data_IF_745969762842
#
_entry.id   IF_745969762842
#
_cell.length_a   1.000
_cell.length_b   1.000
_cell.length_c   1.000
_cell.angle_alpha   90.00
_cell.angle_beta   90.00
_cell.angle_gamma   90.00
#
_symmetry.space_group_name_H-M   'P 1'
#
loop_
_entity.id
_entity.type
_entity.pdbx_description
1 polymer ?
#
# COMPACT_ATOMS: atom_id res chain seq x y z
N UNK A 1 14.11 43.77 -15.67
CA UNK A 1 13.17 44.65 -14.96
C UNK A 1 14.07 44.82 -13.45
N UNK A 2 14.51 46.33 -13.04
CA UNK A 2 14.77 46.20 -11.51
C UNK A 2 13.55 46.83 -11.22
N UNK A 3 13.56 46.00 -9.72
CA UNK A 3 12.40 45.93 -8.66
C UNK A 3 12.52 46.64 -7.42
N UNK A 4 12.64 47.18 -6.50
CA UNK A 4 12.51 47.52 -5.24
C UNK A 4 11.87 47.20 -4.32
N UNK A 5 12.96 46.33 -3.40
CA UNK A 5 12.52 45.46 -2.28
C UNK A 5 11.83 46.81 -1.18
N UNK A 6 10.51 45.93 -0.88
CA UNK A 6 9.60 46.93 0.67
C UNK A 6 9.69 45.45 1.46
N UNK A 7 10.65 46.84 2.55
CA UNK A 7 10.99 46.23 4.23
C UNK A 7 9.91 45.84 4.85
N UNK A 8 9.79 45.41 5.55
CA UNK A 8 9.22 44.25 6.88
C UNK A 8 9.54 44.80 8.16
N UNK A 9 8.54 44.05 8.66
CA UNK A 9 9.39 44.28 10.60
C UNK A 9 10.68 43.28 10.51
N UNK A 10 11.39 43.81 11.72
CA UNK A 10 12.61 43.40 12.07
C UNK A 10 11.88 42.07 12.64
N UNK A 11 13.13 40.85 12.09
CA UNK A 11 12.69 39.21 12.59
C UNK A 11 13.09 39.32 13.84
N UNK A 12 13.70 39.92 14.56
CA UNK A 12 14.02 39.90 15.94
C UNK A 12 13.86 41.28 16.52
N UNK A 13 13.56 41.27 18.09
CA UNK A 13 13.71 42.63 18.64
C UNK A 13 14.46 43.50 18.82
N UNK A 14 14.57 44.29 18.34
CA UNK A 14 15.71 45.69 18.40
C UNK A 14 16.57 45.32 16.57
N UNK A 15 16.19 44.22 16.08
CA UNK A 15 16.90 44.18 14.67
C UNK A 15 16.30 45.05 14.01
N UNK A 16 17.12 45.39 12.34
CA UNK A 16 17.07 45.69 11.34
C UNK A 16 15.62 44.99 10.01
N UNK A 17 14.88 46.18 9.72
CA UNK A 17 14.14 45.57 8.73
C UNK A 17 14.62 44.88 7.85
N UNK A 18 13.84 43.97 7.46
CA UNK A 18 14.19 42.85 6.67
C UNK A 18 13.60 42.80 5.29
N UNK A 19 13.33 42.47 4.06
CA UNK A 19 14.71 42.50 3.89
C UNK A 19 15.88 43.72 4.20
N UNK A 20 17.50 43.49 3.93
CA UNK A 20 17.98 44.64 3.60
C UNK A 20 17.59 45.43 2.13
N UNK A 21 17.93 46.77 2.10
CA UNK A 21 17.63 47.85 1.33
C UNK A 21 18.64 47.00 0.12
N UNK A 22 18.10 46.88 -1.43
CA UNK A 22 18.33 46.23 -2.79
C UNK A 22 17.47 46.66 -3.48
N UNK A 23 17.91 46.69 -4.57
CA UNK A 23 17.29 46.63 -5.85
C UNK A 23 17.51 44.82 -6.57
N UNK A 24 16.38 44.30 -6.87
CA UNK A 24 16.68 42.99 -7.68
C UNK A 24 16.10 43.25 -8.63
N UNK A 25 17.91 43.18 -9.62
CA UNK A 25 17.57 42.61 -11.42
C UNK A 25 17.13 41.61 -11.87
N UNK A 26 15.41 41.55 -12.21
CA UNK A 26 14.85 40.39 -12.93
C UNK A 26 15.48 40.13 -13.95
N UNK A 27 16.14 38.81 -14.72
CA UNK A 27 16.41 38.75 -15.66
C UNK A 27 15.28 37.72 -16.05
N UNK A 28 14.88 38.89 -17.77
CA UNK A 28 13.96 38.03 -18.41
C UNK A 28 14.63 36.85 -19.16
N UNK A 29 13.47 35.95 -18.51
CA UNK A 29 13.69 34.56 -18.85
C UNK A 29 13.25 34.29 -20.31
N UNK A 30 14.45 33.46 -21.00
CA UNK A 30 14.55 33.58 -22.28
C UNK A 30 13.06 32.84 -23.10
N UNK A 31 12.52 33.52 -23.85
CA UNK A 31 11.30 33.06 -24.38
C UNK A 31 11.17 31.27 -24.87
N UNK A 32 10.35 30.56 -23.94
CA UNK A 32 9.69 29.25 -24.49
C UNK A 32 8.98 29.20 -25.70
N UNK A 33 10.14 28.23 -26.43
CA UNK A 33 9.84 27.96 -27.70
C UNK A 33 8.41 27.32 -27.68
N UNK A 34 7.70 28.13 -28.79
CA UNK A 34 6.18 27.60 -28.77
C UNK A 34 5.92 26.14 -29.10
N UNK A 35 5.16 25.49 -28.24
CA UNK A 35 4.55 24.36 -29.17
C UNK A 35 3.58 24.06 -30.21
N UNK A 36 3.79 23.47 -30.83
CA UNK A 36 2.80 23.34 -32.33
C UNK A 36 1.14 23.73 -32.08
N UNK A 37 0.65 24.89 -32.06
CA UNK A 37 -0.41 24.98 -32.08
C UNK A 37 -1.23 24.18 -33.08
N UNK A 38 -2.45 23.30 -32.59
CA UNK A 38 -3.43 23.14 -33.35
C UNK A 38 -4.43 24.09 -33.72
N UNK A 39 -4.75 23.53 -35.37
CA UNK A 39 -5.42 24.52 -35.67
C UNK A 39 -6.62 25.00 -35.24
N UNK A 40 -7.27 26.21 -35.31
CA UNK A 40 -8.25 26.58 -34.77
C UNK A 40 -10.04 25.95 -34.86
N UNK A 41 -10.58 25.29 -33.86
CA UNK A 41 -11.67 24.93 -34.23
C UNK A 41 -12.54 26.05 -34.77
N UNK A 42 -13.40 26.16 -35.73
CA UNK A 42 -13.95 26.69 -36.32
C UNK A 42 -15.90 26.90 -35.79
N UNK A 43 -16.10 26.07 -34.57
CA UNK A 43 -16.95 26.21 -33.74
C UNK A 43 -16.97 26.35 -32.63
N UNK A 44 -17.76 27.46 -31.74
CA UNK A 44 -17.20 27.51 -30.52
C UNK A 44 -18.82 27.88 -29.77
N UNK A 45 -18.79 27.12 -28.69
CA UNK A 45 -20.30 26.85 -27.93
C UNK A 45 -20.20 27.93 -26.58
N UNK A 46 -20.91 29.27 -26.77
CA UNK A 46 -21.50 29.89 -25.49
C UNK A 46 -22.05 29.23 -24.48
N UNK A 47 -21.00 29.20 -23.40
CA UNK A 47 -21.54 28.20 -22.14
C UNK A 47 -21.40 29.49 -20.79
N UNK A 48 -22.46 29.44 -20.21
CA UNK A 48 -22.70 30.50 -19.03
C UNK A 48 -21.79 29.85 -18.13
N UNK A 49 -21.01 30.53 -16.78
CA UNK A 49 -20.25 30.93 -16.39
C UNK A 49 -20.98 30.59 -14.89
N UNK A 50 -20.78 29.41 -14.24
CA UNK A 50 -21.23 29.00 -13.02
C UNK A 50 -20.35 29.99 -11.94
N UNK A 51 -21.45 30.51 -11.25
CA UNK A 51 -20.79 31.53 -10.07
C UNK A 51 -20.85 30.57 -8.44
N UNK A 52 -20.22 30.86 -7.91
CA UNK A 52 -19.83 30.55 -6.47
C UNK A 52 -19.92 31.87 -5.57
N UNK A 53 -19.52 31.50 -4.32
CA UNK A 53 -19.37 32.35 -3.25
C UNK A 53 -18.53 33.70 -2.97
N UNK A 54 -19.35 34.64 -2.49
CA UNK A 54 -18.42 35.59 -2.96
C UNK A 54 -17.13 35.91 -2.22
N UNK A 55 -16.32 36.50 -2.66
CA UNK A 55 -14.82 36.77 -2.09
C UNK A 55 -15.17 37.47 -0.90
N UNK A 56 -15.82 38.37 -0.45
CA UNK A 56 -15.89 39.12 0.53
C UNK A 56 -17.42 39.24 1.91
N UNK A 57 -17.53 39.39 2.77
CA UNK A 57 -18.75 39.29 3.21
C UNK A 57 -19.76 40.23 2.37
N UNK A 58 -20.74 39.69 2.34
CA UNK A 58 -21.97 40.99 1.58
C UNK A 58 -21.61 41.15 0.10
N UNK A 59 -20.47 40.86 -0.32
CA UNK A 59 -20.12 40.90 -1.78
C UNK A 59 -21.25 39.97 -2.62
N UNK A 60 -20.92 40.26 -4.01
CA UNK A 60 -21.57 39.61 -5.43
C UNK A 60 -21.20 38.31 -5.57
N UNK A 61 -21.71 36.75 -5.72
CA UNK A 61 -20.98 36.02 -6.55
C UNK A 61 -20.20 36.17 -7.19
N UNK A 62 -19.28 34.95 -7.64
CA UNK A 62 -17.76 35.63 -8.29
C UNK A 62 -17.91 34.24 -8.87
N UNK A 63 -17.27 34.14 -10.30
CA UNK A 63 -17.26 35.81 -11.06
C UNK A 63 -18.52 36.05 -11.53
N UNK A 64 -18.49 37.28 -11.70
CA UNK A 64 -19.63 38.04 -12.20
C UNK A 64 -20.62 37.18 -13.47
N UNK A 65 -21.53 37.55 -13.66
CA UNK A 65 -22.50 37.75 -14.90
C UNK A 65 -21.67 37.28 -16.17
N UNK A 66 -21.25 36.21 -16.77
CA UNK A 66 -20.80 36.47 -18.29
C UNK A 66 -21.00 34.75 -18.78
N UNK A 67 -20.49 34.94 -19.73
CA UNK A 67 -20.49 33.83 -20.80
C UNK A 67 -19.39 33.35 -21.62
N UNK A 68 -19.04 32.64 -22.00
CA UNK A 68 -17.60 32.39 -22.11
C UNK A 68 -17.43 31.16 -23.31
N UNK A 69 -17.01 31.66 -24.82
CA UNK A 69 -17.02 30.81 -25.32
C UNK A 69 -16.10 29.34 -25.86
N UNK A 70 -16.30 28.11 -25.55
CA UNK A 70 -15.50 27.16 -25.68
C UNK A 70 -15.68 25.96 -26.34
N UNK A 71 -14.78 25.61 -27.00
CA UNK A 71 -14.67 24.70 -28.49
C UNK A 71 -15.80 23.81 -28.67
N UNK A 72 -16.59 23.63 -29.62
CA UNK A 72 -17.39 22.39 -29.88
C UNK A 72 -16.92 21.30 -29.54
N UNK A 73 -16.84 20.20 -28.96
CA UNK A 73 -16.47 18.82 -28.76
C UNK A 73 -17.10 18.33 -30.16
N UNK A 74 -15.66 17.59 -30.78
CA UNK A 74 -15.52 17.28 -32.14
C UNK A 74 -16.08 15.79 -32.18
N UNK A 75 -17.82 15.67 -32.22
CA UNK A 75 -18.61 14.45 -32.83
C UNK A 75 -17.73 13.43 -33.44
N UNK A 76 -18.12 11.92 -32.84
CA UNK A 76 -17.04 11.09 -33.31
C UNK A 76 -18.31 10.82 -34.60
N UNK A 77 -17.64 10.17 -35.62
CA UNK A 77 -18.76 10.12 -36.57
C UNK A 77 -19.91 8.57 -36.61
N UNK A 78 -20.76 9.17 -36.38
CA UNK A 78 -21.72 7.84 -36.37
C UNK A 78 -21.32 6.89 -37.74
N UNK A 79 -21.21 5.86 -37.01
CA UNK A 79 -21.74 4.58 -37.77
C UNK A 79 -23.37 4.53 -38.77
N UNK A 80 -23.01 4.64 -39.80
CA UNK A 80 -24.28 4.50 -41.12
C UNK A 80 -24.09 3.38 -41.26
N UNK A 81 -25.51 2.31 -41.85
CA UNK A 81 -25.72 0.85 -41.57
C UNK A 81 -24.86 0.39 -43.05
N UNK A 82 -24.62 -0.90 -42.45
CA UNK A 82 -25.16 -2.15 -43.26
C UNK A 82 -25.26 -2.19 -44.54
N UNK A 83 -24.18 -3.37 -45.50
CA UNK A 83 -24.51 -3.93 -46.16
C UNK A 83 -23.15 -5.45 -46.58
N UNK A 84 -24.24 -6.06 -46.46
CA UNK A 84 -24.17 -7.45 -46.80
C UNK A 84 -22.55 -8.43 -46.65
N UNK A 85 -23.18 -9.58 -46.14
CA UNK A 85 -22.66 -10.73 -46.09
C UNK A 85 -21.72 -10.91 -47.12
N UNK A 86 -20.16 -12.42 -47.13
CA UNK A 86 -20.90 -13.45 -47.31
C UNK A 86 -20.23 -14.87 -46.54
N UNK A 87 -21.17 -15.81 -46.44
CA UNK A 87 -21.17 -17.02 -46.20
C UNK A 87 -20.39 -17.74 -45.12
N UNK A 88 -21.40 -18.22 -44.56
CA UNK A 88 -21.51 -20.06 -43.99
C UNK A 88 -20.01 -20.13 -42.99
N UNK A 89 -19.75 -19.81 -41.83
CA UNK A 89 -18.86 -21.04 -41.18
C UNK A 89 -19.89 -21.46 -39.91
N UNK A 90 -20.40 -22.67 -39.69
CA UNK A 90 -21.18 -23.33 -38.72
C UNK A 90 -20.24 -23.43 -37.75
N UNK A 91 -20.31 -22.74 -36.77
CA UNK A 91 -20.08 -22.59 -35.09
C UNK A 91 -21.27 -23.83 -34.57
N UNK A 92 -20.17 -24.26 -33.85
CA UNK A 92 -21.26 -25.08 -32.84
C UNK A 92 -21.44 -24.28 -31.70
N UNK A 93 -22.52 -24.50 -31.25
CA UNK A 93 -23.01 -23.53 -30.42
C UNK A 93 -23.89 -24.33 -29.74
N UNK A 94 -23.94 -23.68 -28.36
CA UNK A 94 -24.59 -24.68 -27.18
C UNK A 94 -25.40 -23.46 -26.55
N UNK A 95 -26.76 -24.16 -26.40
CA UNK A 95 -28.07 -23.58 -25.58
C UNK A 95 -27.71 -24.09 -23.86
N UNK A 96 -27.55 -22.83 -23.58
CA UNK A 96 -27.19 -22.55 -21.80
C UNK A 96 -28.41 -21.73 -21.51
N UNK A 97 -29.40 -22.89 -20.47
CA UNK A 97 -30.47 -22.47 -19.68
C UNK A 97 -29.72 -20.88 -18.94
N UNK A 98 -30.74 -19.37 -18.56
CA UNK A 98 -30.13 -18.64 -17.83
C UNK A 98 -30.77 -18.73 -16.30
N UNK A 99 -29.77 -18.86 -15.09
CA UNK A 99 -30.27 -18.74 -13.85
C UNK A 99 -31.12 -17.42 -13.47
N UNK A 100 -32.27 -17.15 -12.93
CA UNK A 100 -33.01 -16.43 -12.40
C UNK A 100 -32.86 -16.05 -11.03
N UNK A 101 -32.07 -14.59 -10.93
CA UNK A 101 -31.79 -13.93 -10.01
C UNK A 101 -32.16 -12.78 -9.22
N UNK A 102 -32.89 -12.08 -8.27
CA UNK A 102 -32.84 -11.26 -7.99
C UNK A 102 -33.28 -10.21 -8.24
N UNK A 103 -35.36 -9.48 -8.42
CA UNK A 103 -35.70 -8.83 -8.96
C UNK A 103 -35.02 -7.41 -9.25
N UNK A 104 -34.65 -6.96 -10.01
CA UNK A 104 -34.08 -5.26 -10.22
C UNK A 104 -34.37 -4.31 -9.31
N UNK A 105 -36.09 -4.52 -8.84
CA UNK A 105 -36.83 -3.38 -8.67
C UNK A 105 -37.30 -4.10 -7.52
N UNK A 106 -37.89 -3.48 -6.12
CA UNK A 106 -38.31 -4.28 -4.88
C UNK A 106 -39.69 -4.55 -5.68
N UNK A 107 -40.75 -5.38 -5.46
CA UNK A 107 -41.31 -5.91 -6.16
C UNK A 107 -41.67 -6.84 -7.59
N UNK A 108 -40.16 -6.40 -7.95
CA UNK A 108 -40.48 -6.99 -9.98
C UNK A 108 -40.42 -8.44 -9.68
N UNK A 109 -40.74 -8.57 -10.98
CA UNK A 109 -40.04 -10.33 -11.07
C UNK A 109 -38.68 -10.63 -11.29
N UNK A 110 -38.24 -11.89 -11.15
CA UNK A 110 -36.63 -12.57 -11.11
C UNK A 110 -36.35 -12.10 -12.42
N UNK A 111 -35.29 -11.67 -12.47
CA UNK A 111 -34.29 -11.11 -13.74
C UNK A 111 -32.86 -12.23 -13.82
N UNK A 112 -32.43 -12.67 -14.70
CA UNK A 112 -33.32 -12.70 -16.27
C UNK A 112 -35.02 -13.04 -16.52
N UNK A 113 -35.55 -12.74 -17.31
CA UNK A 113 -36.92 -14.04 -17.73
C UNK A 113 -36.19 -15.36 -18.04
N UNK A 114 -37.33 -16.38 -17.96
CA UNK A 114 -36.90 -17.83 -18.44
C UNK A 114 -36.43 -17.89 -19.95
N UNK A 115 -35.45 -18.09 -19.85
CA UNK A 115 -34.84 -18.18 -21.67
C UNK A 115 -33.36 -19.24 -21.75
N UNK A 116 -32.86 -19.50 -22.31
CA UNK A 116 -32.25 -20.33 -23.23
C UNK A 116 -31.05 -19.15 -24.17
N UNK A 117 -29.91 -19.13 -23.91
CA UNK A 117 -28.29 -18.20 -24.69
C UNK A 117 -27.31 -19.28 -25.53
N UNK A 118 -27.02 -19.42 -26.56
CA UNK A 118 -26.56 -19.72 -27.64
C UNK A 118 -25.38 -18.82 -27.23
N UNK A 119 -24.43 -20.41 -26.83
CA UNK A 119 -22.72 -19.29 -26.57
C UNK A 119 -22.05 -20.20 -27.42
N UNK A 120 -21.02 -19.74 -28.16
CA UNK A 120 -20.49 -20.32 -28.60
C UNK A 120 -19.17 -21.58 -27.92
N UNK A 121 -19.09 -23.26 -28.43
CA UNK A 121 -18.26 -23.82 -27.63
C UNK A 121 -16.99 -23.85 -27.13
N UNK A 122 -16.45 -23.76 -26.37
CA UNK A 122 -14.72 -23.71 -26.78
C UNK A 122 -14.60 -25.14 -27.51
N UNK A 123 -13.51 -25.42 -27.74
CA UNK A 123 -12.62 -26.01 -28.43
C UNK A 123 -12.75 -27.61 -27.88
N UNK A 124 -12.79 -28.36 -28.53
CA UNK A 124 -12.90 -29.45 -27.73
C UNK A 124 -11.89 -30.42 -27.55
N UNK A 125 -11.54 -30.95 -26.31
CA UNK A 125 -10.44 -31.51 -26.39
C UNK A 125 -10.46 -32.91 -26.64
N UNK A 126 -9.52 -33.57 -27.19
CA UNK A 126 -9.37 -34.86 -28.09
C UNK A 126 -10.72 -36.39 -27.36
N UNK A 127 -11.68 -36.49 -28.50
CA UNK A 127 -12.31 -37.61 -28.25
C UNK A 127 -11.04 -38.87 -27.94
N UNK A 128 -11.22 -39.49 -27.42
CA UNK A 128 -10.91 -40.74 -26.93
C UNK A 128 -12.09 -41.70 -27.49
N UNK A 129 -11.35 -42.52 -28.12
CA UNK A 129 -12.49 -43.95 -29.60
C UNK A 129 -13.29 -44.59 -28.59
N UNK A 130 -14.34 -44.75 -28.62
CA UNK A 130 -15.68 -45.58 -28.45
C UNK A 130 -15.33 -46.95 -28.24
N UNK A 131 -15.15 -48.05 -27.75
CA UNK A 131 -15.06 -49.08 -27.66
C UNK A 131 -16.19 -50.39 -28.35
N UNK A 132 -16.30 -50.65 -29.49
CA UNK A 132 -17.19 -51.52 -30.15
C UNK A 132 -17.08 -53.24 -29.02
N UNK A 133 -18.29 -53.78 -29.05
CA UNK A 133 -18.23 -55.23 -28.58
C UNK A 133 -18.28 -56.43 -29.09
N UNK A 134 -17.40 -57.31 -28.18
CA UNK A 134 -17.34 -58.78 -28.46
C UNK A 134 -16.50 -59.53 -27.56
N UNK A 135 -17.73 -60.38 -27.24
CA UNK A 135 -17.37 -62.09 -26.37
C UNK A 135 -16.16 -62.37 -25.55
N UNK A 136 -16.63 -62.99 -24.40
CA UNK A 136 -16.76 -64.41 -23.86
C UNK A 136 -15.51 -64.78 -23.61
N UNK A 137 -15.36 -65.61 -22.55
CA UNK A 137 -14.89 -66.71 -22.10
C UNK A 137 -13.36 -66.37 -21.08
N UNK A 138 -13.33 -66.07 -19.97
CA UNK A 138 -12.78 -66.70 -19.18
C UNK A 138 -13.16 -66.65 -17.29
N UNK A 139 -13.41 -67.91 -17.14
CA UNK A 139 -13.58 -67.84 -15.09
C UNK A 139 -12.88 -67.45 -14.27
N UNK A 140 -13.79 -66.78 -13.48
CA UNK A 140 -12.59 -65.70 -11.95
C UNK A 140 -12.73 -66.49 -11.43
N UNK A 141 -11.35 -66.95 -10.78
CA UNK A 141 -11.29 -67.33 -9.23
C UNK A 141 -11.71 -66.56 -7.93
N UNK A 142 -11.91 -67.08 -7.11
CA UNK A 142 -12.85 -66.48 -5.88
C UNK A 142 -12.39 -65.35 -5.07
N UNK A 143 -13.15 -64.00 -5.21
CA UNK A 143 -13.09 -62.70 -4.93
C UNK A 143 -12.98 -62.67 -3.56
N UNK A 144 -11.98 -61.98 -2.75
CA UNK A 144 -11.70 -61.78 -1.34
C UNK A 144 -12.91 -60.76 -1.15
N UNK A 145 -13.35 -61.11 0.62
CA UNK A 145 -14.52 -60.63 0.57
C UNK A 145 -14.53 -58.89 0.84
N UNK A 146 -15.53 -58.59 0.48
CA UNK A 146 -16.12 -56.81 0.62
C UNK A 146 -15.82 -56.28 2.20
N UNK A 147 -14.76 -55.74 2.30
CA UNK A 147 -14.72 -54.82 3.38
C UNK A 147 -16.12 -53.86 3.09
N UNK A 148 -16.64 -53.52 4.61
CA UNK A 148 -18.01 -52.66 4.32
C UNK A 148 -17.63 -51.16 4.12
N UNK A 149 -18.08 -50.88 2.72
CA UNK A 149 -18.36 -49.58 2.61
C UNK A 149 -18.91 -48.51 3.44
N UNK A 150 -18.26 -47.87 4.01
CA UNK A 150 -19.14 -46.79 5.00
C UNK A 150 -19.92 -46.01 4.03
N UNK A 151 -21.28 -46.05 4.55
CA UNK A 151 -22.27 -45.01 3.65
C UNK A 151 -21.89 -43.34 3.68
N UNK A 152 -22.13 -43.02 2.18
CA UNK A 152 -22.04 -41.40 2.19
C UNK A 152 -22.67 -40.64 3.47
N UNK A 153 -21.29 -40.33 3.93
CA UNK A 153 -21.51 -39.41 5.26
C UNK A 153 -23.13 -38.32 4.63
N UNK A 154 -23.86 -38.02 5.01
CA UNK A 154 -24.69 -37.13 4.65
C UNK A 154 -23.75 -35.84 5.18
N UNK A 155 -23.37 -35.10 3.79
CA UNK A 155 -23.42 -33.99 4.48
C UNK A 155 -24.42 -33.04 4.95
N UNK A 156 -24.06 -32.99 6.23
CA UNK A 156 -24.55 -32.21 7.03
C UNK A 156 -24.45 -30.87 6.42
N UNK A 157 -25.14 -29.93 6.25
CA UNK A 157 -24.62 -28.50 6.22
C UNK A 157 -23.98 -27.96 7.06
N UNK A 158 -23.13 -27.42 6.40
CA UNK A 158 -22.18 -26.60 7.42
C UNK A 158 -22.68 -25.53 7.75
N UNK A 159 -23.49 -25.90 9.11
CA UNK A 159 -23.61 -24.82 9.87
C UNK A 159 -23.04 -23.81 10.11
N UNK A 160 -23.29 -22.61 9.26
CA UNK A 160 -22.25 -21.61 8.89
C UNK A 160 -22.14 -21.29 10.45
N UNK A 161 -20.67 -20.56 11.01
CA UNK A 161 -20.90 -20.46 12.95
C UNK A 161 -21.65 -19.10 12.51
N UNK A 162 -23.11 -19.12 13.21
CA UNK A 162 -23.75 -17.92 13.37
C UNK A 162 -23.25 -17.69 14.75
N UNK A 163 -22.37 -16.65 14.93
CA UNK A 163 -21.60 -16.30 16.38
C UNK A 163 -20.04 -15.12 16.37
N UNK A 164 -19.31 -15.64 14.93
CA UNK A 164 -18.02 -14.88 14.90
C UNK A 164 -18.27 -13.42 14.53
N UNK A 165 -19.54 -13.09 13.91
CA UNK A 165 -19.74 -11.53 13.80
C UNK A 165 -20.30 -10.63 15.38
N UNK A 166 -20.24 -11.25 16.14
CA UNK A 166 -20.64 -10.81 17.29
C UNK A 166 -19.71 -10.50 18.59
N UNK A 167 -18.75 -11.70 18.76
CA UNK A 167 -17.51 -11.74 19.54
C UNK A 167 -16.73 -10.43 19.64
N UNK A 168 -16.44 -10.20 18.61
CA UNK A 168 -15.82 -8.64 18.43
C UNK A 168 -15.90 -7.30 19.00
N UNK A 169 -17.47 -7.36 18.90
CA UNK A 169 -18.23 -5.76 18.69
C UNK A 169 -17.50 -5.76 20.92
N UNK A 170 -17.64 -6.49 21.96
CA UNK A 170 -17.61 -5.59 23.12
C UNK A 170 -16.18 -5.24 23.10
N UNK A 171 -14.88 -5.94 22.60
CA UNK A 171 -13.50 -5.69 22.00
C UNK A 171 -13.45 -4.46 21.29
N UNK A 172 -13.77 -4.03 20.61
CA UNK A 172 -13.63 -3.06 19.50
C UNK A 172 -14.60 -2.12 20.57
N UNK A 173 -15.68 -1.98 21.17
CA UNK A 173 -16.56 -1.08 21.81
C UNK A 173 -15.22 -0.69 23.45
N UNK A 174 -14.73 -1.54 24.14
CA UNK A 174 -14.35 -1.07 24.80
C UNK A 174 -12.44 -0.86 24.89
N UNK A 175 -11.67 -0.96 23.52
CA UNK A 175 -10.96 -0.35 22.81
C UNK A 175 -11.31 1.05 22.31
N UNK A 176 -12.22 1.29 22.04
CA UNK A 176 -12.35 2.54 21.68
C UNK A 176 -13.08 3.39 22.83
N UNK A 177 -13.62 3.24 23.88
CA UNK A 177 -14.07 3.53 25.09
C UNK A 177 -12.70 3.76 25.90
N UNK A 178 -11.74 2.83 26.00
CA UNK A 178 -10.48 2.97 26.43
C UNK A 178 -9.47 4.23 25.59
N UNK A 179 -9.61 4.22 24.01
CA UNK A 179 -9.36 5.58 23.45
C UNK A 179 -9.54 6.83 24.23
N UNK A 180 -11.09 6.96 23.69
CA UNK A 180 -11.93 8.06 24.26
C UNK A 180 -11.24 8.74 25.69
N UNK A 181 -11.11 7.79 26.45
CA UNK A 181 -10.83 8.09 28.07
C UNK A 181 -9.25 8.34 28.34
N UNK A 182 -8.42 7.84 27.29
CA UNK A 182 -6.82 8.56 27.03
C UNK A 182 -7.17 9.73 25.97
N UNK A 183 -7.87 9.85 25.11
CA UNK A 183 -7.62 11.34 24.71
C UNK A 183 -8.48 12.53 25.44
N UNK A 184 -10.05 12.20 26.22
CA UNK A 184 -10.09 12.63 27.39
C UNK A 184 -9.21 13.47 28.66
N UNK A 185 -8.50 12.19 29.21
CA UNK A 185 -7.58 12.07 30.13
C UNK A 185 -6.41 12.90 29.41
N UNK A 186 -5.69 12.83 28.67
CA UNK A 186 -4.90 14.06 28.04
C UNK A 186 -5.00 15.14 27.99
N UNK A 187 -6.09 15.32 27.41
CA UNK A 187 -6.61 16.50 27.23
C UNK A 187 -6.73 17.60 28.63
N UNK A 188 -7.02 16.97 29.20
CA UNK A 188 -7.68 17.36 30.66
C UNK A 188 -5.74 17.74 31.30
N UNK A 189 -5.28 16.40 31.49
CA UNK A 189 -4.24 16.83 32.19
C UNK A 189 -2.93 18.00 31.37
N UNK A 190 -3.11 17.59 29.82
CA UNK A 190 -2.30 18.97 29.38
C UNK A 190 -2.48 20.81 29.68
N UNK A 191 -3.89 20.44 30.10
CA UNK A 191 -4.63 21.85 30.27
C UNK A 191 -4.63 22.00 31.53
N UNK A 192 -3.52 21.44 32.64
CA UNK A 192 -3.50 21.88 34.30
C UNK A 192 -2.22 21.97 34.35
N UNK A 193 -1.81 23.06 35.07
CA UNK A 193 -0.64 23.78 35.46
C UNK A 193 0.55 22.36 35.57
N UNK A 194 0.69 21.65 35.82
CA UNK A 194 1.75 20.52 35.83
C UNK A 194 1.43 20.12 34.87
N UNK A 195 1.04 19.59 33.83
CA UNK A 195 0.69 19.17 32.27
C UNK A 195 1.25 20.04 31.50
N UNK A 196 1.10 21.30 31.39
CA UNK A 196 2.05 22.90 31.01
C UNK A 196 3.37 22.56 31.56
N UNK A 197 3.61 22.90 32.65
CA UNK A 197 5.15 22.69 32.94
C UNK A 197 5.82 21.40 32.43
N UNK A 198 5.45 20.33 32.23
CA UNK A 198 5.96 18.82 31.80
C UNK A 198 6.24 18.80 30.23
N UNK A 199 4.86 19.70 29.67
CA UNK A 199 5.76 20.24 28.06
C UNK A 199 6.29 21.07 28.09
N UNK A 200 6.43 22.03 28.59
CA UNK A 200 7.06 23.22 28.81
C UNK A 200 9.15 22.67 28.85
N UNK A 201 9.18 21.95 29.93
CA UNK A 201 9.89 21.22 30.19
C UNK A 201 10.73 20.05 29.23
N UNK A 202 9.63 19.18 28.80
CA UNK A 202 9.80 18.48 27.35
C UNK A 202 9.01 18.81 26.26
N UNK A 203 9.60 19.31 25.41
CA UNK A 203 8.72 19.84 24.39
C UNK A 203 8.21 18.90 23.11
N UNK A 204 8.74 17.61 23.46
CA UNK A 204 8.53 16.86 22.81
C UNK A 204 9.62 16.29 21.38
N UNK A 205 10.56 17.16 21.52
CA UNK A 205 11.90 17.36 20.63
C UNK A 205 12.67 16.59 21.00
N UNK A 206 13.47 15.88 20.39
CA UNK A 206 14.18 14.82 20.63
C UNK A 206 16.00 15.71 20.59
N UNK A 207 16.19 15.75 21.58
CA UNK A 207 18.39 16.24 21.54
C UNK A 207 19.18 15.81 20.88
N UNK A 208 19.22 16.26 19.31
CA UNK A 208 20.03 15.49 18.31
C UNK A 208 21.65 16.44 18.84
N UNK A 209 22.79 15.64 18.11
CA UNK A 209 24.08 16.07 18.13
C UNK A 209 24.18 17.23 17.54
N UNK A 210 24.96 18.41 17.32
CA UNK A 210 25.48 19.60 17.00
C UNK A 210 25.97 18.90 15.69
N UNK A 211 26.25 17.59 15.51
CA UNK A 211 26.83 17.59 13.94
C UNK A 211 25.99 16.38 13.26
N UNK A 212 24.64 16.55 13.58
CA UNK A 212 23.64 15.67 13.52
C UNK A 212 23.06 16.17 12.02
N UNK A 213 23.19 15.13 10.71
CA UNK A 213 23.08 15.82 9.43
C UNK A 213 21.50 16.59 9.71
N UNK A 214 21.24 17.39 8.99
CA UNK A 214 20.07 18.12 8.31
C UNK A 214 19.41 17.52 6.75
N UNK A 215 18.02 17.35 6.79
CA UNK A 215 17.36 17.18 5.09
C UNK A 215 17.29 15.64 5.35
N UNK A 216 16.92 14.93 4.57
CA UNK A 216 16.82 14.11 3.82
C UNK A 216 17.99 13.74 2.55
N UNK A 217 18.92 13.03 2.69
CA UNK A 217 19.75 12.24 1.15
C UNK A 217 18.62 11.60 0.13
N UNK A 218 18.88 11.83 -1.01
CA UNK A 218 18.45 11.27 -1.93
C UNK A 218 18.81 9.32 -2.41
N UNK A 219 19.35 9.07 -1.17
CA UNK A 219 19.79 7.55 -0.95
C UNK A 219 18.35 6.89 -0.11
N UNK A 220 18.07 7.58 0.84
CA UNK A 220 17.09 7.47 1.78
C UNK A 220 15.56 7.39 1.27
N UNK A 221 15.59 8.51 0.40
CA UNK A 221 13.69 8.34 -0.34
C UNK A 221 13.96 7.32 -1.17
N UNK A 222 14.59 7.08 -2.11
CA UNK A 222 14.45 5.66 -2.62
C UNK A 222 14.60 4.40 -2.01
N UNK A 223 15.52 4.12 -1.00
CA UNK A 223 15.27 3.40 -0.08
C UNK A 223 14.25 3.44 0.69
N UNK A 224 13.54 4.21 1.45
CA UNK A 224 12.43 4.27 1.80
C UNK A 224 11.12 3.51 0.57
N UNK A 225 11.09 4.21 -0.74
CA UNK A 225 10.40 3.91 -1.72
C UNK A 225 10.55 2.62 -1.86
N UNK A 226 11.51 2.02 -2.37
CA UNK A 226 12.32 0.43 -2.23
C UNK A 226 11.95 -0.68 -1.32
N UNK A 227 12.09 0.10 0.02
CA UNK A 227 11.28 -0.51 1.15
C UNK A 227 9.52 -0.55 1.23
N UNK A 228 9.47 0.25 1.25
CA UNK A 228 8.01 -0.09 0.76
C UNK A 228 7.18 -0.80 0.02
N UNK A 229 7.97 -1.02 -1.00
CA UNK A 229 7.51 -2.07 -2.08
C UNK A 229 7.81 -3.03 -1.55
N UNK A 230 8.82 -3.49 -1.31
CA UNK A 230 9.52 -4.63 -0.85
C UNK A 230 8.32 -5.33 0.08
N UNK A 231 8.00 -4.29 1.79
CA UNK A 231 7.53 -4.90 2.51
C UNK A 231 5.90 -4.81 2.18
N UNK A 232 5.57 -4.41 1.08
CA UNK A 232 3.75 -4.94 0.75
C UNK A 232 3.93 -6.02 0.11
N UNK A 233 4.86 -6.36 -0.27
CA UNK A 233 5.01 -7.92 -1.09
C UNK A 233 5.42 -9.03 -0.24
N UNK A 234 6.32 -8.86 0.65
CA UNK A 234 6.32 -9.87 1.94
C UNK A 234 5.55 -10.22 2.90
N UNK A 235 4.53 -8.98 3.28
CA UNK A 235 3.67 -9.45 3.80
C UNK A 235 2.34 -9.56 2.75
N UNK A 236 2.05 -9.82 1.89
CA UNK A 236 1.11 -10.46 1.02
C UNK A 236 1.56 -11.66 1.19
N UNK A 237 2.81 -12.16 0.54
CA UNK A 237 3.15 -13.53 0.12
C UNK A 237 3.05 -14.39 1.39
N UNK A 238 3.56 -13.85 2.65
CA UNK A 238 3.63 -14.39 4.21
C UNK A 238 2.66 -14.80 4.78
N UNK A 239 1.17 -13.95 4.53
CA UNK A 239 0.06 -14.04 4.52
C UNK A 239 -0.85 -15.13 3.44
N UNK A 240 -0.34 -15.10 2.40
CA UNK A 240 -0.24 -16.35 1.39
C UNK A 240 -0.31 -17.39 1.53
N UNK A 241 1.33 -17.40 1.94
CA UNK A 241 2.38 -18.87 2.53
C UNK A 241 1.26 -19.22 3.51
N UNK A 242 0.50 -18.70 4.52
CA UNK A 242 0.22 -19.15 6.15
C UNK A 242 -0.83 -19.45 5.38
N UNK A 243 -1.99 -18.73 4.61
CA UNK A 243 -3.67 -19.57 4.02
C UNK A 243 -3.71 -20.75 3.20
N UNK A 244 -2.22 -20.67 1.96
CA UNK A 244 -1.71 -21.84 0.86
C UNK A 244 -2.24 -23.20 1.24
N UNK A 245 -3.49 -23.67 1.65
CA UNK A 245 -3.07 -25.57 1.48
C UNK A 245 -3.03 -26.23 0.62
N UNK A 246 -2.94 -25.79 -0.70
CA UNK A 246 -2.91 -26.57 -1.89
C UNK A 246 -1.98 -25.73 -2.62
N UNK A 247 -0.89 -25.72 -2.72
CA UNK A 247 -0.35 -24.68 -3.98
C UNK A 247 -0.18 -25.31 -5.59
N UNK A 248 -0.56 -23.72 -6.53
CA UNK A 248 -0.60 -24.04 -7.51
C UNK A 248 0.39 -24.54 -8.68
N UNK A 249 1.42 -24.29 -7.61
CA UNK A 249 2.75 -24.90 -8.34
C UNK A 249 3.96 -24.57 -7.19
N UNK A 250 4.72 -25.60 -7.66
CA UNK A 250 6.00 -25.59 -6.75
C UNK A 250 7.30 -25.51 -7.41
N UNK A 251 8.43 -24.88 -6.72
CA UNK A 251 9.79 -24.44 -7.03
C UNK A 251 10.73 -25.31 -6.53
N UNK A 252 11.60 -25.97 -7.11
CA UNK A 252 12.57 -26.74 -6.32
C UNK A 252 14.16 -26.22 -7.29
N UNK A 253 15.52 -26.12 -6.56
CA UNK A 253 16.79 -25.72 -7.34
C UNK A 253 17.04 -26.71 -8.01
N UNK A 254 17.81 -26.22 -9.31
CA UNK A 254 18.16 -26.89 -10.09
C UNK A 254 19.36 -27.93 -9.51
N UNK A 255 19.92 -27.57 -9.10
CA UNK A 255 21.06 -28.65 -8.23
C UNK A 255 20.65 -29.91 -7.49
N UNK A 256 18.83 -29.67 -6.76
CA UNK A 256 18.56 -30.51 -6.35
C UNK A 256 18.18 -30.04 -5.09
N UNK A 257 17.53 -30.45 -4.45
CA UNK A 257 16.96 -29.69 -2.76
C UNK A 257 14.96 -29.89 -2.34
N UNK A 258 15.21 -29.44 -1.34
CA UNK A 258 13.67 -29.46 -0.85
C UNK A 258 12.82 -29.07 -1.93
N UNK A 259 11.50 -29.37 -2.31
CA UNK A 259 10.24 -28.79 -2.87
C UNK A 259 9.50 -28.00 -2.35
N UNK A 260 9.45 -26.48 -2.67
CA UNK A 260 8.71 -25.74 -2.34
C UNK A 260 7.51 -24.61 -2.51
N UNK A 261 6.65 -24.61 -2.46
CA UNK A 261 5.73 -23.53 -3.25
C UNK A 261 6.21 -22.42 -4.10
N UNK A 262 5.71 -22.26 -4.85
CA UNK A 262 5.98 -21.08 -5.80
C UNK A 262 6.17 -19.77 -5.01
N UNK A 263 5.14 -19.84 -4.00
CA UNK A 263 4.64 -18.64 -2.90
C UNK A 263 5.67 -18.72 -2.49
N UNK A 264 5.73 -19.76 -1.40
CA UNK A 264 6.69 -19.57 -0.80
C UNK A 264 8.92 -19.08 -1.05
N UNK A 265 8.49 -19.83 -2.18
CA UNK A 265 10.25 -19.11 -3.42
C UNK A 265 10.17 -17.83 -3.04
N UNK A 266 8.93 -16.84 -3.83
CA UNK A 266 8.87 -15.56 -3.78
C UNK A 266 9.15 -14.89 -2.30
N UNK A 267 8.56 -15.31 -1.25
CA UNK A 267 8.19 -14.83 -0.18
C UNK A 267 9.88 -14.42 0.19
N UNK A 268 10.95 -15.72 -0.28
CA UNK A 268 12.21 -15.94 0.32
C UNK A 268 13.30 -14.76 -0.75
N UNK A 269 12.58 -14.95 -1.85
CA UNK A 269 13.76 -13.82 -2.85
C UNK A 269 13.34 -12.63 -2.24
N UNK A 270 12.03 -12.39 -2.10
CA UNK A 270 11.73 -10.77 -1.46
C UNK A 270 12.66 -10.92 -0.27
N UNK A 271 12.36 -11.75 0.69
CA UNK A 271 12.83 -11.48 2.03
C UNK A 271 15.39 -10.99 1.67
N UNK A 272 15.28 -11.82 0.47
CA UNK A 272 16.48 -12.11 0.46
C UNK A 272 16.98 -10.27 -0.14
N UNK A 273 16.09 -10.23 -0.73
CA UNK A 273 16.01 -8.32 -1.44
C UNK A 273 16.07 -7.13 -0.54
N UNK A 274 15.09 -7.46 0.52
CA UNK A 274 15.02 -6.94 1.68
C UNK A 274 16.47 -6.86 2.59
N UNK A 275 16.84 -8.01 3.10
CA UNK A 275 17.92 -7.72 3.62
C UNK A 275 19.25 -7.21 2.64
N UNK A 276 19.11 -7.65 1.60
CA UNK A 276 20.52 -6.84 0.77
C UNK A 276 20.25 -4.87 1.03
N UNK A 277 18.55 -4.27 0.97
CA UNK A 277 18.57 -3.28 1.37
C UNK A 277 18.57 -2.89 2.35
N UNK A 278 18.38 -3.86 3.31
CA UNK A 278 18.79 -3.34 4.27
C UNK A 278 20.12 -3.59 5.09
N UNK A 279 21.19 -3.89 4.30
CA UNK A 279 22.34 -4.08 4.50
C UNK A 279 23.23 -2.81 4.10
N UNK A 280 22.60 -2.18 2.84
CA UNK A 280 23.02 -1.28 2.12
C UNK A 280 22.57 0.44 2.74
N UNK A 281 21.07 0.31 3.65
CA UNK A 281 20.51 1.06 4.45
C UNK A 281 21.65 1.33 5.00
N UNK A 282 21.73 0.42 6.32
CA UNK A 282 22.53 0.44 7.83
C UNK A 282 24.04 1.06 6.86
N UNK A 283 24.65 0.11 6.21
CA UNK A 283 25.92 0.86 5.57
C UNK A 283 25.79 2.32 5.73
N UNK A 284 24.72 2.92 4.63
CA UNK A 284 24.48 4.17 4.30
C UNK A 284 24.42 5.14 5.28
N UNK A 285 23.45 4.69 6.31
CA UNK A 285 22.92 5.44 7.58
C UNK A 285 24.35 5.92 8.47
N UNK A 286 25.39 4.70 8.59
CA UNK A 286 25.82 4.80 9.75
C UNK A 286 27.59 5.89 8.99
N UNK A 287 27.72 5.62 7.72
CA UNK A 287 28.27 6.20 6.55
C UNK A 287 28.33 7.48 6.63
N UNK A 288 26.76 8.10 6.96
CA UNK A 288 26.34 9.54 6.36
C UNK A 288 25.96 10.23 7.92
N UNK A 289 26.17 9.58 9.00
CA UNK A 289 25.63 10.27 10.04
C UNK A 289 24.52 10.35 10.48
N UNK A 290 23.42 9.72 9.28
CA UNK A 290 22.15 9.65 9.53
C UNK A 290 21.75 8.70 10.55
N UNK A 291 22.20 8.05 11.01
CA UNK A 291 21.88 7.22 12.29
C UNK A 291 21.72 7.84 13.59
N UNK A 292 21.95 8.99 13.85
CA UNK A 292 22.13 10.06 14.86
C UNK A 292 19.84 10.45 14.50
N UNK A 293 19.45 11.01 13.67
CA UNK A 293 18.33 11.10 13.53
C UNK A 293 16.93 9.92 14.28
N UNK A 294 17.52 8.63 14.64
CA UNK A 294 16.84 7.77 14.67
C UNK A 294 17.19 6.51 15.60
N UNK A 295 18.49 6.99 16.33
CA UNK A 295 18.85 6.25 17.59
C UNK A 295 19.07 6.95 18.58
N UNK A 296 18.27 7.20 19.62
CA UNK A 296 18.53 7.74 21.24
C UNK A 296 19.59 8.40 21.63
N UNK A 297 20.07 9.67 21.40
CA UNK A 297 21.66 10.05 21.83
C UNK A 297 21.60 10.42 23.16
N UNK A 298 20.70 11.17 24.12
CA UNK A 298 20.19 11.24 25.27
C UNK A 298 18.95 10.39 25.11
N UNK A 299 19.10 10.22 27.01
CA UNK A 299 17.99 10.09 27.61
C UNK A 299 16.17 10.93 28.03
N UNK A 300 16.82 11.94 27.92
CA UNK A 300 15.43 12.96 27.62
C UNK A 300 14.78 12.35 26.50
N UNK A 301 15.23 11.60 25.62
CA UNK A 301 14.02 10.65 24.65
C UNK A 301 12.51 10.30 25.84
N UNK A 302 13.17 9.78 26.21
CA UNK A 302 11.56 9.21 27.13
C UNK A 302 10.85 10.21 28.05
N UNK A 303 10.68 10.52 28.50
CA UNK A 303 10.52 12.12 28.44
C UNK A 303 9.84 12.92 27.76
N UNK A 304 10.65 13.09 26.16
CA UNK A 304 10.14 14.26 25.45
C UNK A 304 8.99 12.78 24.25
N UNK A 305 9.25 11.75 25.07
CA UNK A 305 8.75 11.05 23.30
C UNK A 305 7.09 10.53 24.42
N UNK A 306 7.09 10.53 26.35
CA UNK A 306 5.99 11.03 27.26
C UNK A 306 5.06 12.20 26.77
N UNK A 307 5.75 13.23 26.82
CA UNK A 307 5.30 14.27 26.17
C UNK A 307 4.81 14.29 24.78
N UNK A 308 4.76 13.77 23.63
CA UNK A 308 4.61 13.85 22.40
C UNK A 308 3.33 13.05 22.35
N UNK A 309 3.52 11.94 23.28
CA UNK A 309 2.46 11.37 23.18
C UNK A 309 1.06 11.53 24.15
N UNK A 310 1.54 12.36 24.94
CA UNK A 310 0.30 13.17 25.58
C UNK A 310 -0.39 14.20 24.57
N UNK A 311 0.38 14.94 23.67
CA UNK A 311 0.32 15.81 22.76
C UNK A 311 -0.70 15.45 21.75
N UNK A 312 -0.18 13.80 21.22
CA UNK A 312 -0.94 13.32 20.12
C UNK A 312 -2.20 12.58 20.41
N UNK A 313 -2.54 12.12 22.14
CA UNK A 313 -3.42 11.69 22.62
C UNK A 313 -4.31 12.96 22.68
N UNK A 314 -4.13 14.16 23.55
CA UNK A 314 -4.78 15.32 23.41
C UNK A 314 -5.63 15.97 22.30
N UNK A 315 -4.91 15.60 21.16
CA UNK A 315 -5.07 15.91 19.67
C UNK A 315 -4.74 17.21 19.43
N UNK A 316 -3.09 17.64 19.79
CA UNK A 316 -2.88 18.81 20.06
C UNK A 316 -1.49 18.42 19.63
N UNK A 317 -1.09 18.35 18.78
CA UNK A 317 -0.36 17.66 17.86
C UNK A 317 1.28 18.13 17.92
N UNK A 318 2.64 17.66 18.68
CA UNK A 318 3.32 18.14 18.82
C UNK A 318 4.27 18.98 17.06
N UNK A 319 5.18 19.85 17.44
CA UNK A 319 6.06 20.09 16.53
C UNK A 319 6.68 18.98 15.59
N UNK A 320 6.29 19.58 14.57
CA UNK A 320 6.82 18.45 13.44
C UNK A 320 7.70 18.92 12.02
N UNK A 321 9.05 18.17 12.30
CA UNK A 321 10.04 18.87 11.02
C UNK A 321 10.66 17.97 10.75
N UNK A 322 10.29 16.58 10.29
CA UNK A 322 11.05 15.42 10.03
C UNK A 322 12.37 15.94 8.92
N UNK A 323 12.13 17.07 8.03
CA UNK A 323 13.50 17.90 7.94
C UNK A 323 14.52 17.28 8.53
N UNK A 324 14.25 18.45 9.88
CA UNK A 324 15.45 18.65 10.44
C UNK A 324 15.54 17.59 12.13
N UNK A 325 14.64 17.16 12.72
CA UNK A 325 14.87 16.04 13.29
C UNK A 325 12.84 15.20 12.99
N UNK A 326 12.88 14.22 13.94
CA UNK A 326 11.28 13.43 14.22
C UNK A 326 11.63 13.65 15.78
N UNK A 327 10.12 13.88 16.00
CA UNK A 327 10.07 14.01 17.67
C UNK A 327 10.10 12.73 18.36
N UNK A 328 10.48 12.98 19.77
CA UNK A 328 11.06 11.72 20.53
C UNK A 328 10.01 10.27 20.38
N UNK A 329 9.14 10.47 20.03
CA UNK A 329 8.07 9.11 19.74
C UNK A 329 8.35 8.70 18.90
N UNK A 330 7.98 9.17 17.45
CA UNK A 330 8.74 8.95 16.30
C UNK A 330 10.08 8.31 16.36
N UNK A 331 11.20 8.87 16.76
CA UNK A 331 12.39 8.31 16.97
C UNK A 331 12.18 7.16 17.52
N UNK A 332 11.94 7.10 18.37
CA UNK A 332 11.57 5.71 19.37
C UNK A 332 11.34 4.62 18.52
N UNK A 333 9.96 4.87 17.94
CA UNK A 333 9.33 3.84 17.16
C UNK A 333 10.10 3.60 15.86
N UNK A 334 10.73 4.34 15.11
CA UNK A 334 11.85 4.24 13.95
C UNK A 334 13.15 3.44 14.80
N UNK A 335 13.60 3.58 16.07
CA UNK A 335 14.60 2.62 16.89
C UNK A 335 14.15 1.56 16.70
N UNK A 336 13.02 1.31 17.34
CA UNK A 336 12.53 -0.02 17.71
C UNK A 336 12.24 -0.66 15.94
N UNK A 337 11.49 -0.45 15.21
CA UNK A 337 11.88 -0.82 13.89
C UNK A 337 12.47 -1.03 13.18
N UNK A 338 13.64 -0.39 13.24
CA UNK A 338 15.23 -0.28 12.21
C UNK A 338 16.09 -1.43 13.26
N UNK A 339 16.38 -1.50 14.27
CA UNK A 339 17.01 -2.24 15.06
C UNK A 339 16.55 -2.79 15.96
N UNK A 340 15.49 -3.38 16.26
CA UNK A 340 14.69 -4.12 16.98
C UNK A 340 13.76 -5.11 15.71
N UNK A 341 12.80 -4.76 15.79
CA UNK A 341 11.49 -5.47 14.98
C UNK A 341 12.43 -5.94 13.78
N UNK A 342 13.19 -5.03 12.89
CA UNK A 342 13.86 -5.81 11.67
C UNK A 342 14.46 -6.99 11.76
N UNK A 343 15.63 -6.81 12.61
CA UNK A 343 16.55 -7.85 13.02
C UNK A 343 15.93 -9.46 13.45
N UNK A 344 14.97 -8.63 14.42
CA UNK A 344 13.79 -10.18 14.93
C UNK A 344 13.03 -10.39 13.83
N UNK A 345 12.33 -9.97 12.70
CA UNK A 345 11.66 -10.65 11.77
C UNK A 345 13.21 -11.58 10.61
N UNK A 346 14.13 -10.66 10.56
CA UNK A 346 15.34 -11.49 9.66
C UNK A 346 15.82 -12.98 10.30
N UNK A 347 15.67 -12.86 11.64
CA UNK A 347 15.91 -13.87 12.65
C UNK A 347 15.76 -15.09 12.39
N UNK A 348 14.42 -14.69 12.77
CA UNK A 348 12.64 -15.01 12.98
C UNK A 348 12.59 -16.20 11.32
N UNK A 349 12.83 -15.47 10.54
CA UNK A 349 12.29 -16.05 8.70
C UNK A 349 13.73 -16.78 8.73
N UNK A 350 14.93 -16.62 9.04
CA UNK A 350 15.81 -17.40 8.64
C UNK A 350 15.78 -18.67 9.22
N UNK A 351 15.32 -18.93 10.44
CA UNK A 351 15.62 -19.70 11.57
C UNK A 351 14.26 -20.91 10.74
N UNK A 352 13.46 -20.22 10.23
CA UNK A 352 11.92 -21.07 9.51
C UNK A 352 12.24 -21.62 7.92
N UNK A 353 13.48 -20.59 6.88
CA UNK A 353 13.82 -20.75 6.09
C UNK A 353 14.98 -22.61 5.11
N UNK A 354 14.59 -22.79 4.57
CA UNK A 354 15.16 -24.04 4.27
C UNK A 354 16.34 -24.16 4.47
N UNK A 355 17.30 -22.22 4.68
CA UNK A 355 18.67 -22.14 4.34
C UNK A 355 19.67 -22.48 5.88
N UNK A 356 18.27 -22.53 6.99
CA UNK A 356 19.14 -22.73 8.56
C UNK A 356 19.93 -24.08 8.39
N UNK A 357 21.26 -24.32 8.91
CA UNK A 357 21.62 -25.58 8.85
C UNK A 357 21.03 -26.14 9.81
N UNK A 358 21.47 -28.18 9.44
CA UNK A 358 20.41 -28.92 10.34
C UNK A 358 21.49 -29.26 11.45
N UNK A 359 22.99 -28.53 11.34
CA UNK A 359 23.82 -28.82 12.62
C UNK A 359 23.12 -27.59 13.78
N UNK A 360 22.45 -26.60 13.49
CA UNK A 360 22.05 -25.97 14.19
C UNK A 360 20.81 -26.01 15.16
N UNK A 361 21.19 -26.61 16.46
CA UNK A 361 19.76 -26.71 17.16
C UNK A 361 19.76 -26.13 17.97
N UNK A 362 20.14 -24.91 18.34
CA UNK A 362 20.19 -24.02 19.94
C UNK A 362 18.84 -23.13 19.59
N UNK A 363 17.96 -22.84 18.62
CA UNK A 363 17.06 -21.90 18.19
C UNK A 363 15.83 -22.94 17.81
N UNK A 364 14.38 -23.38 18.55
CA UNK A 364 14.07 -23.93 18.24
C UNK A 364 12.65 -23.53 16.99
N UNK A 365 12.04 -23.70 16.41
CA UNK A 365 11.05 -23.18 15.07
C UNK A 365 9.60 -22.79 15.99
N UNK A 366 9.67 -23.33 17.13
CA UNK A 366 8.37 -22.58 17.87
C UNK A 366 8.21 -21.87 17.89
N UNK A 367 9.70 -21.15 18.69
CA UNK A 367 10.49 -19.26 18.47
C UNK A 367 9.76 -18.77 17.82
N UNK A 368 10.73 -19.31 16.82
CA UNK A 368 10.57 -18.57 15.43
C UNK A 368 9.08 -18.04 14.78
N UNK A 369 8.41 -19.29 15.29
CA UNK A 369 7.01 -18.78 14.46
C UNK A 369 5.89 -18.25 15.43
N UNK A 370 5.98 -17.68 16.75
CA UNK A 370 5.92 -17.21 17.99
C UNK A 370 6.16 -15.42 17.83
N UNK A 371 7.65 -15.35 17.38
CA UNK A 371 8.18 -14.35 17.13
C UNK A 371 7.57 -13.42 15.64
N UNK A 372 8.03 -14.11 14.83
CA UNK A 372 7.44 -13.86 13.43
C UNK A 372 6.58 -13.30 12.41
N UNK A 373 5.48 -14.41 13.75
CA UNK A 373 4.29 -13.78 12.64
C UNK A 373 3.50 -12.27 13.41
N UNK A 374 3.78 -12.38 15.09
CA UNK A 374 3.87 -11.01 15.72
C UNK A 374 4.56 -9.95 15.31
N UNK A 375 5.53 -10.30 14.63
CA UNK A 375 6.53 -8.95 14.16
C UNK A 375 5.93 -8.75 12.80
N UNK A 376 5.10 -9.59 11.73
CA UNK A 376 4.78 -9.03 10.45
C UNK A 376 3.35 -8.02 11.22
N UNK A 377 2.79 -8.29 12.13
CA UNK A 377 1.52 -7.44 12.78
C UNK A 377 2.22 -6.72 13.45
N UNK A 378 3.35 -6.35 13.84
CA UNK A 378 3.89 -5.11 14.21
C UNK A 378 3.91 -4.09 13.23
N UNK A 379 4.88 -4.80 12.01
CA UNK A 379 5.06 -4.04 10.77
C UNK A 379 3.62 -3.05 10.01
N UNK A 380 2.68 -4.61 9.75
CA UNK A 380 1.68 -3.27 9.62
C UNK A 380 0.73 -2.41 10.36
N UNK A 381 0.86 -2.48 11.54
CA UNK A 381 0.63 -1.45 12.34
C UNK A 381 1.11 -0.51 12.25
N UNK A 382 2.45 -0.17 12.57
CA UNK A 382 3.43 0.63 12.50
C UNK A 382 3.36 1.47 10.77
N UNK A 383 3.36 0.56 9.94
CA UNK A 383 3.04 1.31 8.40
C UNK A 383 1.61 1.97 8.66
N UNK A 384 0.71 1.55 8.97
CA UNK A 384 -0.67 2.05 9.36
C UNK A 384 -0.57 3.65 10.03
N UNK A 385 0.04 3.66 11.04
CA UNK A 385 -0.07 4.33 12.28
C UNK A 385 1.01 5.27 11.21
N UNK A 386 2.04 5.51 10.94
CA UNK A 386 3.20 6.01 10.22
C UNK A 386 2.44 6.73 8.98
N UNK A 387 1.71 6.23 8.01
CA UNK A 387 1.04 6.62 6.98
C UNK A 387 0.14 7.81 7.29
N UNK A 388 -0.77 7.14 8.35
CA UNK A 388 -1.88 8.32 9.05
C UNK A 388 -1.19 9.33 9.07
N UNK A 389 0.00 9.59 10.28
CA UNK A 389 0.58 10.92 10.70
C UNK A 389 1.23 11.52 9.67
N UNK A 390 1.73 10.57 8.43
CA UNK A 390 2.32 11.85 7.45
C UNK A 390 1.11 12.29 6.96
N UNK A 391 -0.28 11.92 6.43
CA UNK A 391 -1.29 12.49 6.32
C UNK A 391 -2.04 13.51 6.77
N UNK A 392 -1.99 13.39 8.12
CA UNK A 392 -2.33 14.33 8.93
C UNK A 392 -1.62 15.17 9.77
N UNK A 393 -0.28 14.82 9.22
CA UNK A 393 0.67 16.07 10.38
C UNK A 393 1.17 16.90 9.07
N UNK A 394 0.77 17.33 7.66
CA UNK A 394 1.01 18.17 7.06
C UNK A 394 1.97 17.21 5.65
N UNK A 395 0.92 16.68 5.32
CA UNK A 395 0.74 15.75 4.17
C UNK A 395 1.77 16.11 2.85
N UNK A 396 1.65 17.57 2.47
CA UNK A 396 2.57 17.65 1.69
C UNK A 396 3.96 18.01 1.88
N UNK A 397 4.34 18.07 2.85
CA UNK A 397 5.84 18.97 3.28
C UNK A 397 6.27 17.64 3.54
N UNK A 398 5.91 16.68 4.25
CA UNK A 398 5.93 15.04 4.44
C UNK A 398 6.28 14.20 3.46
N UNK A 399 5.39 14.20 2.24
CA UNK A 399 5.57 13.61 0.86
C UNK A 399 6.51 14.06 0.24
N UNK A 400 6.86 15.34 0.06
CA UNK A 400 8.04 16.11 -0.53
C UNK A 400 9.70 16.12 0.14
N UNK A 401 9.19 15.75 1.32
CA UNK A 401 10.71 15.40 1.90
C UNK A 401 10.85 13.74 1.65
N UNK A 402 10.16 12.96 2.11
CA UNK A 402 9.81 11.41 1.63
C UNK A 402 10.23 10.95 0.49
N UNK A 403 9.63 11.91 -0.57
CA UNK A 403 9.80 11.11 -1.81
C UNK A 403 10.36 11.86 -3.74
N UNK A 404 10.66 13.36 -2.30
CA UNK A 404 11.25 14.17 -3.60
C UNK A 404 12.33 14.73 -3.29
N UNK A 405 13.20 14.28 -1.69
CA UNK A 405 14.03 15.10 -1.45
C UNK A 405 14.19 16.66 -1.32
N UNK A 406 12.80 17.22 -0.65
CA UNK A 406 12.78 18.71 -1.07
C UNK A 406 12.10 19.53 0.17
N UNK A 407 12.72 20.16 0.83
CA UNK A 407 11.79 21.03 1.92
C UNK A 407 11.46 22.36 1.85
N UNK A 408 10.26 21.34 1.40
CA UNK A 408 8.67 22.09 0.69
C UNK A 408 7.20 21.81 0.68
N UNK A 409 6.72 22.90 1.53
CA UNK A 409 4.79 22.29 1.59
C UNK A 409 4.31 22.90 0.75
N UNK A 410 4.64 23.76 -0.51
CA UNK A 410 4.06 24.20 -1.61
C UNK A 410 4.32 23.17 -2.81
N UNK A 411 5.40 22.46 -2.95
CA UNK A 411 5.35 22.04 -3.86
C UNK A 411 4.38 20.50 -4.07
N UNK A 412 3.97 20.09 -5.50
CA UNK A 412 3.46 19.01 -5.03
C UNK A 412 4.38 17.40 -5.70
N UNK A 413 5.45 17.58 -5.96
CA UNK A 413 6.13 16.83 -6.62
C UNK A 413 6.48 15.45 -5.87
N UNK A 414 6.29 15.61 -4.80
CA UNK A 414 6.28 14.35 -3.62
C UNK A 414 5.19 13.70 -3.66
N UNK A 415 3.87 14.26 -4.02
CA UNK A 415 2.66 13.99 -3.85
C UNK A 415 2.62 12.76 -5.23
N UNK A 416 2.84 13.44 -6.35
CA UNK A 416 3.06 12.74 -7.83
C UNK A 416 3.88 11.26 -7.81
N UNK A 417 5.16 11.63 -7.11
CA UNK A 417 6.10 10.65 -6.52
C UNK A 417 5.57 9.36 -5.81
N UNK A 418 4.81 10.27 -4.61
CA UNK A 418 3.90 8.96 -3.81
C UNK A 418 2.78 7.79 -4.53
N UNK A 419 2.17 9.03 -5.53
CA UNK A 419 1.08 8.17 -6.29
C UNK A 419 2.08 7.42 -7.31
N UNK A 420 2.87 7.38 -7.82
CA UNK A 420 3.43 6.81 -8.43
C UNK A 420 4.49 5.42 -8.27
N UNK A 421 4.60 5.55 -6.79
CA UNK A 421 5.10 4.47 -5.88
C UNK A 421 3.81 3.67 -5.62
N UNK A 422 2.79 4.11 -4.53
CA UNK A 422 1.81 3.40 -4.59
C UNK A 422 1.28 2.47 -5.87
N UNK A 423 0.99 2.89 -7.00
CA UNK A 423 0.82 2.36 -8.44
C UNK A 423 1.54 1.71 -8.64
N UNK A 424 3.03 1.41 -8.55
CA UNK A 424 4.07 0.61 -9.01
C UNK A 424 3.81 -0.46 -7.31
N UNK A 425 3.93 -0.29 -6.47
CA UNK A 425 3.51 -1.23 -5.24
C UNK A 425 2.32 -1.99 -5.61
N UNK A 426 1.17 -1.56 -6.19
CA UNK A 426 0.16 -2.14 -6.39
C UNK A 426 0.13 -2.53 -7.59
N UNK A 427 0.76 -2.62 -8.77
CA UNK A 427 1.16 -3.24 -9.66
C UNK A 427 2.15 -4.67 -9.23
N UNK A 428 3.27 -4.28 -8.24
CA UNK A 428 3.87 -5.82 -8.22
C UNK A 428 3.00 -6.42 -7.09
N UNK A 429 2.29 -6.01 -6.36
CA UNK A 429 1.44 -7.02 -5.78
C UNK A 429 0.23 -7.21 -6.45
N UNK A 430 -0.42 -6.92 -7.39
CA UNK A 430 -1.05 -7.89 -8.46
C UNK A 430 -0.27 -8.99 -9.11
N UNK A 431 0.99 -8.64 -9.08
CA UNK A 431 1.95 -9.47 -9.99
C UNK A 431 2.40 -10.27 -9.27
N UNK A 432 2.53 -10.57 -8.21
CA UNK A 432 3.07 -11.51 -6.97
C UNK A 432 1.91 -12.98 -6.80
N UNK A 433 1.59 -13.10 -7.58
CA UNK A 433 0.15 -14.31 -8.01
C UNK A 433 1.37 -15.51 -8.41
N UNK A 434 1.00 -16.52 -8.75
CA UNK A 434 1.95 -17.58 -9.10
C UNK A 434 2.12 -18.15 -10.36
N UNK A 435 0.58 -17.41 -11.34
CA UNK A 435 0.54 -17.46 -12.71
C UNK A 435 1.73 -16.35 -13.74
N UNK A 436 1.67 -15.44 -12.74
CA UNK A 436 2.96 -14.32 -13.19
C UNK A 436 4.41 -14.85 -12.87
N UNK A 437 4.51 -15.14 -11.88
CA UNK A 437 5.86 -15.32 -11.23
C UNK A 437 6.45 -16.86 -11.81
N UNK A 438 5.48 -17.92 -11.56
CA UNK A 438 6.19 -19.12 -12.24
C UNK A 438 7.02 -19.18 -13.59
N UNK A 439 7.12 -18.41 -14.55
CA UNK A 439 7.96 -18.34 -15.19
C UNK A 439 9.10 -17.11 -15.15
N UNK A 440 9.30 -16.80 -13.75
CA UNK A 440 10.75 -15.76 -13.23
C UNK A 440 11.46 -17.09 -12.04
N UNK A 441 10.73 -17.92 -12.21
CA UNK A 441 11.20 -18.90 -10.94
C UNK A 441 11.60 -19.79 -11.76
N UNK A 442 11.54 -20.36 -12.67
CA UNK A 442 11.59 -21.33 -13.45
C UNK A 442 13.29 -20.85 -14.18
N UNK A 443 13.76 -19.72 -14.14
CA UNK A 443 14.97 -19.24 -14.26
C UNK A 443 15.98 -19.64 -13.25
N UNK A 444 15.12 -20.04 -12.33
CA UNK A 444 16.74 -20.22 -11.06
C UNK A 444 16.14 -21.77 -10.59
N UNK A 445 14.88 -22.66 -11.00
CA UNK A 445 14.56 -23.79 -10.56
C UNK A 445 13.78 -24.48 -11.48
N UNK A 446 13.31 -25.65 -11.60
CA UNK A 446 12.87 -26.51 -12.29
C UNK A 446 11.04 -25.85 -11.63
N UNK A 447 9.92 -25.62 -12.42
CA UNK A 447 8.74 -25.41 -11.58
C UNK A 447 7.83 -26.57 -12.20
N UNK A 448 7.44 -27.43 -11.32
CA UNK A 448 6.08 -28.15 -11.70
C UNK A 448 4.79 -27.08 -11.43
N UNK A 449 3.55 -27.43 -12.16
CA UNK A 449 2.23 -27.23 -11.98
C UNK A 449 1.25 -28.27 -11.57
N UNK A 450 0.26 -28.15 -10.65
CA UNK A 450 -0.71 -29.12 -10.51
C UNK A 450 -1.53 -29.16 -11.83
#
# INVERSE_FOLDING_TARGET
MQVQLRRGLPRVAGGQPWPPAGTVEIEDAPAAAAAPTAPPATETVETPLRRGLPRVPGGEPWPPAGTVHVAAPVAAPADTPETAAPAENDVDTVEVPLRQGLPRVPGGEPWPPTGTVRVVAPPAAERAPEAAPEAAGSEPAPAPKPSPVPAPAQVAAEEEPEGVGKRWFPWTLGTLLLLAAAVIGSRWYVGTASGAEFIARYDGIQPLPDDAPVGLPAWLNWAHFFNMFLMALIVKTGLDVRREKRPAAYWQPKQGGKKISVTLWLHQVLDIAWVALGLVFYVLLFATGQWMRIVPTSWDVFPNAVSAGLQFLALDWPEEHGWVFYNALQELAYFATVFIAAPLSIASGFRMSGMWPSSWKAVPVSWARAVHFPTMIYFVAFVAIHVFLVLTTGARGNLNAMFAARDDASGWLGLILFLLAVAVTAAGWWAARPSVVTPVAQATGKVTRR
#
